data_IF_635152368227
#
_entry.id   IF_635152368227
#
_cell.length_a   1.000
_cell.length_b   1.000
_cell.length_c   1.000
_cell.angle_alpha   90.00
_cell.angle_beta   90.00
_cell.angle_gamma   90.00
#
_symmetry.space_group_name_H-M   'P 1'
#
loop_
_entity.id
_entity.type
_entity.pdbx_description
1 polymer ?
#
# COMPACT_ATOMS: atom_id res chain seq x y z
N UNK A 1 11.81 -19.33 27.67
CA UNK A 1 10.89 -18.98 26.65
C UNK A 1 11.11 -19.79 24.83
N UNK A 2 10.73 -20.40 24.39
CA UNK A 2 10.23 -21.32 23.06
C UNK A 2 11.45 -19.97 22.16
N UNK A 3 12.00 -20.70 21.42
CA UNK A 3 13.07 -20.19 20.47
C UNK A 3 12.29 -18.89 19.72
N UNK A 4 11.32 -19.47 18.94
CA UNK A 4 10.32 -19.08 18.31
C UNK A 4 9.57 -17.60 19.10
N UNK A 5 8.83 -17.32 20.60
CA UNK A 5 8.52 -16.75 21.13
C UNK A 5 9.40 -14.99 21.40
N UNK A 6 10.39 -15.67 21.52
CA UNK A 6 11.52 -14.45 21.20
C UNK A 6 11.57 -14.19 19.93
N UNK A 7 12.05 -14.84 19.04
CA UNK A 7 12.08 -14.06 17.74
C UNK A 7 11.00 -13.39 17.08
N UNK A 8 9.63 -13.68 17.64
CA UNK A 8 8.23 -12.84 17.47
C UNK A 8 8.59 -11.15 18.31
N UNK A 9 8.82 -11.97 18.91
CA UNK A 9 9.39 -10.52 19.82
C UNK A 9 10.35 -9.58 19.76
N UNK A 10 11.24 -10.30 19.10
CA UNK A 10 12.20 -9.40 18.41
C UNK A 10 11.95 -8.49 17.50
N UNK A 11 11.03 -9.14 16.54
CA UNK A 11 10.43 -8.52 15.32
C UNK A 11 9.42 -7.39 15.30
N UNK A 12 8.97 -7.47 16.60
CA UNK A 12 7.69 -6.79 16.80
C UNK A 12 6.27 -7.29 16.21
N UNK A 13 6.57 -8.80 15.94
CA UNK A 13 5.26 -9.62 15.58
C UNK A 13 4.19 -9.55 16.57
N UNK A 14 3.13 -9.10 16.74
CA UNK A 14 2.00 -9.51 17.82
C UNK A 14 0.74 -9.78 16.62
N UNK A 15 0.87 -10.92 17.32
CA UNK A 15 -0.56 -11.98 16.70
C UNK A 15 -1.90 -11.44 17.45
N UNK A 16 -2.85 -10.59 17.08
CA UNK A 16 -3.73 -9.91 17.61
C UNK A 16 -4.95 -9.05 16.80
N UNK A 17 -6.39 -9.95 16.93
CA UNK A 17 -7.13 -9.17 16.11
C UNK A 17 -6.84 -7.64 15.28
N UNK A 18 -6.50 -6.75 16.99
CA UNK A 18 -6.73 -5.40 16.45
C UNK A 18 -5.44 -5.11 15.00
N UNK A 19 -4.51 -5.63 15.12
CA UNK A 19 -3.36 -5.92 14.42
C UNK A 19 -3.47 -5.62 12.90
N UNK A 20 -4.12 -7.01 12.65
CA UNK A 20 -4.01 -7.65 11.45
C UNK A 20 -5.34 -8.12 10.92
N UNK A 21 -6.46 -7.71 11.78
CA UNK A 21 -7.67 -7.77 11.06
C UNK A 21 -8.46 -5.74 11.07
N UNK A 22 -7.88 -5.60 12.13
CA UNK A 22 -8.32 -3.67 11.68
C UNK A 22 -7.08 -3.01 11.26
N UNK A 23 -6.16 -3.00 11.48
CA UNK A 23 -4.73 -2.12 11.35
C UNK A 23 -4.50 -2.26 10.09
N UNK A 24 -3.87 -3.31 9.86
CA UNK A 24 -4.20 -3.79 8.26
C UNK A 24 -4.75 -3.87 7.70
N UNK A 25 -5.66 -4.06 7.71
CA UNK A 25 -7.18 -4.25 6.69
C UNK A 25 -7.98 -2.40 6.39
N UNK A 26 -7.15 -2.29 7.49
CA UNK A 26 -7.61 -0.32 7.34
C UNK A 26 -6.97 0.40 6.40
N UNK A 27 -5.27 0.09 6.65
CA UNK A 27 -4.51 0.22 6.21
C UNK A 27 -4.24 -0.01 4.25
N UNK A 28 -4.86 -1.29 4.02
CA UNK A 28 -5.35 -1.96 3.09
C UNK A 28 -6.49 -0.73 2.33
N UNK A 29 -7.30 -1.00 2.72
CA UNK A 29 -8.13 0.21 1.99
C UNK A 29 -7.55 2.05 1.68
N UNK A 30 -7.15 2.57 2.72
CA UNK A 30 -6.45 3.71 2.75
C UNK A 30 -4.96 3.39 1.17
N UNK A 31 -4.52 2.66 1.66
CA UNK A 31 -3.83 2.52 0.15
C UNK A 31 -4.44 2.32 -1.41
N UNK A 32 -5.20 1.74 -1.57
CA UNK A 32 -5.87 1.34 -2.71
C UNK A 32 -7.17 2.97 -2.90
N UNK A 33 -7.77 3.17 -1.78
CA UNK A 33 -8.42 4.58 -2.23
C UNK A 33 -7.46 5.77 -2.37
N UNK A 34 -6.52 5.92 -1.99
CA UNK A 34 -5.74 6.87 -2.63
C UNK A 34 -4.99 6.84 -3.46
N UNK A 35 -4.49 5.64 -4.05
CA UNK A 35 -3.81 5.92 -5.48
C UNK A 35 -5.24 6.05 -6.01
N UNK A 36 -6.42 5.10 -6.01
CA UNK A 36 -7.47 5.58 -7.22
C UNK A 36 -8.40 6.89 -7.10
N UNK A 37 -8.39 7.62 -5.93
CA UNK A 37 -8.84 9.27 -6.07
C UNK A 37 -7.95 9.69 -6.85
N UNK A 38 -6.46 10.04 -6.53
CA UNK A 38 -5.69 10.56 -7.33
C UNK A 38 -5.52 10.05 -8.73
N UNK A 39 -5.75 8.86 -9.24
CA UNK A 39 -5.10 8.94 -11.28
C UNK A 39 -7.00 9.34 -11.20
N UNK A 40 -8.09 9.22 -10.55
CA UNK A 40 -9.61 9.62 -10.86
C UNK A 40 -9.42 11.21 -11.00
N UNK A 41 -8.95 11.97 -10.06
CA UNK A 41 -8.95 13.16 -9.90
C UNK A 41 -7.89 13.92 -11.51
N UNK A 42 -6.75 13.35 -11.28
CA UNK A 42 -5.82 13.04 -12.37
C UNK A 42 -6.22 13.19 -14.16
N UNK A 43 -7.04 12.22 -13.84
CA UNK A 43 -8.09 11.87 -15.61
C UNK A 43 -8.72 12.44 -15.74
N UNK A 44 -9.53 13.45 -14.47
CA UNK A 44 -10.95 14.16 -14.75
C UNK A 44 -10.20 15.71 -14.67
N UNK A 45 -9.07 15.70 -14.66
CA UNK A 45 -8.46 17.35 -14.92
C UNK A 45 -8.30 17.38 -16.57
N UNK A 46 -7.21 15.69 -16.99
CA UNK A 46 -6.86 15.43 -18.09
C UNK A 46 -8.41 15.75 -19.17
N UNK A 47 -9.11 14.72 -18.80
CA UNK A 47 -10.71 14.99 -19.83
C UNK A 47 -11.03 16.74 -19.58
N UNK A 48 -10.92 17.51 -18.16
CA UNK A 48 -11.37 19.06 -18.94
C UNK A 48 -10.47 19.88 -19.56
N UNK A 49 -9.09 19.69 -19.38
CA UNK A 49 -8.47 20.47 -19.68
C UNK A 49 -7.94 20.02 -21.36
N UNK A 50 -8.06 19.09 -21.63
CA UNK A 50 -8.27 18.59 -23.14
C UNK A 50 -6.76 17.89 -23.48
N UNK A 51 -5.93 18.23 -21.89
CA UNK A 51 -4.15 17.45 -21.85
C UNK A 51 -4.08 16.62 -21.69
N UNK A 52 -3.83 15.35 -22.19
CA UNK A 52 -3.50 13.69 -22.24
C UNK A 52 -2.85 13.59 -21.56
N UNK A 53 -1.52 14.50 -21.10
CA UNK A 53 -0.58 14.22 -20.23
C UNK A 53 -0.92 13.87 -18.55
N UNK A 54 -2.27 14.65 -18.44
CA UNK A 54 -3.10 14.26 -16.98
C UNK A 54 -3.55 12.70 -17.33
N UNK A 55 -4.27 12.59 -18.28
CA UNK A 55 -4.81 11.05 -18.37
C UNK A 55 -4.08 9.97 -18.41
N UNK A 56 -2.72 10.42 -18.46
CA UNK A 56 -1.84 9.57 -19.22
C UNK A 56 -1.01 9.20 -17.44
N UNK A 57 -1.15 10.15 -16.79
CA UNK A 57 -0.27 9.90 -15.00
C UNK A 57 -1.18 9.64 -14.47
N UNK A 58 -2.80 10.18 -14.98
CA UNK A 58 -3.79 9.53 -13.99
C UNK A 58 -4.01 7.74 -14.08
N UNK A 59 -3.60 7.45 -15.63
CA UNK A 59 -3.01 5.94 -15.42
C UNK A 59 -2.44 5.35 -14.86
N UNK A 60 -1.00 5.69 -14.61
CA UNK A 60 -0.22 5.57 -14.06
C UNK A 60 -0.43 5.75 -12.30
N UNK A 61 -1.13 6.21 -11.94
CA UNK A 61 -1.26 6.73 -10.74
C UNK A 61 -2.18 5.01 -10.02
N UNK A 62 -3.71 4.96 -11.07
CA UNK A 62 -4.66 4.19 -10.93
C UNK A 62 -3.97 2.46 -10.99
N UNK A 63 -2.89 2.63 -11.99
CA UNK A 63 -2.58 0.92 -12.24
C UNK A 63 -0.99 0.95 -10.89
N UNK A 64 -0.81 1.98 -9.98
CA UNK A 64 0.07 1.72 -8.81
C UNK A 64 -0.32 1.11 -7.35
N UNK A 65 -2.01 1.35 -7.78
CA UNK A 65 -2.80 0.14 -6.46
C UNK A 65 -2.74 -0.65 -6.01
N UNK A 66 -2.14 -1.84 -6.09
CA UNK A 66 -1.58 -2.90 -6.11
C UNK A 66 -0.38 -2.66 -4.92
N UNK A 67 0.96 -1.77 -5.57
CA UNK A 67 1.96 -1.31 -5.10
C UNK A 67 1.74 -0.78 -3.52
N UNK A 68 0.75 0.26 -3.90
CA UNK A 68 0.19 1.65 -2.99
C UNK A 68 -0.39 0.50 -1.69
N UNK A 69 -1.33 -0.58 -1.82
CA UNK A 69 -2.26 -1.54 -1.08
C UNK A 69 -0.86 -2.16 -0.09
N UNK A 70 0.23 -2.75 -0.59
CA UNK A 70 1.14 -3.33 -0.50
C UNK A 70 2.16 -2.79 0.58
N UNK A 71 2.45 -1.56 0.14
CA UNK A 71 3.49 -0.63 0.90
C UNK A 71 2.37 -0.21 2.36
N UNK A 72 1.19 0.42 1.61
CA UNK A 72 0.44 0.78 2.92
C UNK A 72 0.24 -0.64 4.08
N UNK A 73 -0.21 -1.36 3.89
CA UNK A 73 -0.33 -3.10 4.98
C UNK A 73 0.99 -2.96 5.75
N UNK A 74 2.37 -2.91 4.76
CA UNK A 74 3.53 -3.19 5.30
C UNK A 74 4.01 -2.05 6.41
N UNK A 75 3.37 -0.83 6.10
CA UNK A 75 3.37 0.35 7.19
C UNK A 75 3.00 0.43 8.11
N UNK A 76 1.54 -0.06 8.36
CA UNK A 76 0.75 -0.67 9.59
C UNK A 76 1.32 -1.59 10.25
N UNK A 77 2.13 -2.63 9.31
CA UNK A 77 2.47 -4.13 10.09
C UNK A 77 3.54 -3.07 11.01
N UNK A 78 4.59 -2.16 10.43
CA UNK A 78 5.73 -1.64 11.10
C UNK A 78 6.69 -2.41 10.23
N UNK A 79 6.73 -3.34 9.21
CA UNK A 79 8.08 -3.69 8.52
C UNK A 79 8.87 -2.72 8.71
N UNK A 80 10.31 -3.19 8.21
CA UNK A 80 11.43 -2.50 8.35
C UNK A 80 11.81 -1.91 6.88
N UNK A 81 12.36 -1.43 6.68
CA UNK A 81 12.46 0.14 5.31
C UNK A 81 12.66 -0.93 4.44
N UNK A 82 13.87 -1.84 4.57
CA UNK A 82 13.66 -2.80 3.69
C UNK A 82 12.71 -3.60 2.74
N UNK A 83 11.88 -4.19 4.13
CA UNK A 83 10.96 -5.21 3.63
C UNK A 83 9.85 -4.09 2.55
N UNK A 84 10.16 -3.16 3.09
CA UNK A 84 8.98 -1.64 2.54
C UNK A 84 8.89 -1.19 0.89
N UNK A 85 10.46 -1.46 0.70
CA UNK A 85 11.01 -1.33 -0.06
C UNK A 85 10.82 -2.66 -1.80
N UNK A 86 10.65 -3.88 -0.65
CA UNK A 86 10.27 -5.08 -2.22
C UNK A 86 9.24 -4.99 -1.76
N UNK A 87 8.32 -4.58 -0.94
CA UNK A 87 6.85 -4.79 -1.16
C UNK A 87 5.96 -4.19 -2.58
N UNK A 88 6.81 -2.90 -2.49
CA UNK A 88 6.44 -1.90 -4.14
C UNK A 88 6.94 -2.58 -5.26
N UNK A 89 7.90 -3.57 -5.67
CA UNK A 89 7.63 -4.58 -6.50
C UNK A 89 7.06 -5.85 -6.05
N UNK A 90 6.77 -6.88 -5.17
CA UNK A 90 5.58 -7.77 -5.22
C UNK A 90 4.09 -7.16 -5.39
N UNK A 91 3.98 -6.10 -4.67
CA UNK A 91 2.32 -5.59 -5.37
C UNK A 91 2.54 -5.04 -6.87
N UNK A 92 3.52 -5.23 -7.55
CA UNK A 92 3.35 -4.38 -8.96
C UNK A 92 3.27 -6.32 -9.94
N UNK A 93 4.15 -7.15 -9.14
CA UNK A 93 3.49 -8.67 -9.80
C UNK A 93 2.59 -9.09 -9.43
N UNK A 94 1.33 -8.69 -8.92
CA UNK A 94 0.30 -9.19 -8.77
C UNK A 94 -0.61 -8.75 -9.18
#
# INVERSE_FOLDING_TARGET
>A
MSKVGAFLKRKDIEISLKRYGIDALGAMAQGLFCSLLIGTILNTIGSQTGLEIFSTVGGYASSMSGPAMAVAIGWALKCPPLVLFSLATVGWAS
#
